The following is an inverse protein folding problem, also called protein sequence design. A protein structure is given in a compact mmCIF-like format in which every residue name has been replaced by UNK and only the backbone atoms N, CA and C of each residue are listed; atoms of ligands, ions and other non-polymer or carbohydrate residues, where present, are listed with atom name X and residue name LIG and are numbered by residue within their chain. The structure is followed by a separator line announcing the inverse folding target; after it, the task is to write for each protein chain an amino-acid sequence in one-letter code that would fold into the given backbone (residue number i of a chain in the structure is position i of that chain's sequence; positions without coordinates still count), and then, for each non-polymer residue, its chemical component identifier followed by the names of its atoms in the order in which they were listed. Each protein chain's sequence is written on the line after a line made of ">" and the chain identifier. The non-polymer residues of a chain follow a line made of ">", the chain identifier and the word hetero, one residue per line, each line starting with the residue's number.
data_IF_745696539701
#
_entry.id   IF_745696539701
#
_cell.length_a   1.000
_cell.length_b   1.000
_cell.length_c   1.000
_cell.angle_alpha   90.00
_cell.angle_beta   90.00
_cell.angle_gamma   90.00
#
_symmetry.space_group_name_H-M   'P 1'
#
loop_
_entity.id
_entity.type
_entity.pdbx_description
1 polymer ?
#
# COMPACT_ATOMS: atom_id res chain seq x y z
N UNK A 1 -19.58 8.33 -11.34
CA UNK A 1 -18.56 7.02 -11.05
C UNK A 1 -17.70 8.10 -9.79
N UNK A 2 -17.45 9.42 -9.83
CA UNK A 2 -16.67 10.17 -8.47
C UNK A 2 -17.19 9.74 -7.30
N UNK A 3 -18.45 9.92 -6.86
CA UNK A 3 -19.27 9.48 -6.12
C UNK A 3 -18.25 7.78 -4.95
N UNK A 4 -18.61 7.18 -5.74
CA UNK A 4 -18.22 5.57 -5.28
C UNK A 4 -16.65 5.70 -5.24
N UNK A 5 -15.71 6.39 -5.63
CA UNK A 5 -14.11 6.39 -5.73
C UNK A 5 -14.40 6.73 -4.28
N UNK A 6 -14.77 7.98 -3.95
CA UNK A 6 -14.56 8.77 -2.37
C UNK A 6 -15.21 7.70 -1.32
N UNK A 7 -16.29 7.10 -1.45
CA UNK A 7 -16.67 6.16 -0.16
C UNK A 7 -15.79 5.16 -0.30
N UNK A 8 -15.34 4.72 -1.36
CA UNK A 8 -14.83 2.76 -1.05
C UNK A 8 -13.14 3.52 -0.49
N UNK A 9 -12.62 4.90 -0.85
CA UNK A 9 -11.70 5.20 -0.33
C UNK A 9 -11.55 5.96 1.63
N UNK A 10 -12.86 5.96 1.36
CA UNK A 10 -13.11 6.59 2.99
C UNK A 10 -13.46 5.31 3.70
N UNK A 11 -14.19 4.85 3.14
CA UNK A 11 -14.73 2.83 3.85
C UNK A 11 -12.87 2.44 4.18
N UNK A 12 -11.73 2.46 3.19
CA UNK A 12 -10.97 1.94 3.50
C UNK A 12 -9.81 2.62 4.45
N UNK A 13 -9.85 3.89 4.53
CA UNK A 13 -9.67 4.98 5.78
C UNK A 13 -10.01 4.45 7.19
N UNK A 14 -11.25 4.84 7.12
CA UNK A 14 -12.34 4.28 8.53
C UNK A 14 -12.00 2.89 8.96
N UNK A 15 -11.78 1.95 8.18
CA UNK A 15 -11.22 0.68 8.66
C UNK A 15 -9.96 0.41 9.10
N UNK A 16 -9.06 1.24 8.29
CA UNK A 16 -7.50 1.22 9.05
C UNK A 16 -7.42 1.95 10.26
N UNK A 17 -8.23 3.02 10.64
CA UNK A 17 -8.34 3.74 11.63
C UNK A 17 -8.86 2.83 13.06
N UNK A 18 -10.18 2.07 12.48
CA UNK A 18 -10.27 1.03 13.43
C UNK A 18 -8.89 0.37 13.85
N UNK A 19 -8.95 -0.85 12.89
CA UNK A 19 -7.71 -1.64 13.05
C UNK A 19 -6.84 -0.77 14.12
N UNK A 20 -6.18 0.07 13.43
CA UNK A 20 -5.06 1.29 14.79
C UNK A 20 -5.27 1.31 15.69
N UNK A 21 -6.92 2.04 15.90
CA UNK A 21 -7.19 1.45 17.77
C UNK A 21 -7.61 0.12 18.19
N UNK A 22 -7.34 -0.89 17.23
CA UNK A 22 -7.81 -2.14 17.94
C UNK A 22 -6.52 -2.78 17.99
N UNK A 23 -5.62 -2.84 17.37
CA UNK A 23 -4.31 -3.22 17.38
C UNK A 23 -3.73 -3.01 16.27
N UNK A 24 -2.79 -2.18 16.46
CA UNK A 24 -1.67 -1.92 15.03
C UNK A 24 -1.02 -2.44 14.44
N UNK A 25 -0.93 -3.61 14.76
CA UNK A 25 -0.25 -4.50 14.47
C UNK A 25 -1.26 -5.00 12.89
N UNK A 26 -2.11 -5.08 13.32
CA UNK A 26 -3.32 -5.03 12.10
C UNK A 26 -2.75 -3.97 10.99
N UNK A 27 -2.77 -3.12 10.60
CA UNK A 27 -2.16 -2.32 9.80
C UNK A 27 -0.95 -2.66 8.84
N UNK A 28 -0.07 -3.45 9.58
CA UNK A 28 0.83 -3.77 8.95
C UNK A 28 0.83 -4.83 7.46
N UNK A 29 -0.19 -5.64 7.20
CA UNK A 29 -0.55 -6.16 6.08
C UNK A 29 -0.67 -5.07 4.62
N UNK A 30 -1.36 -3.82 4.78
CA UNK A 30 -1.65 -2.72 4.37
C UNK A 30 -0.75 -1.86 4.01
N UNK A 31 0.25 -1.45 5.12
CA UNK A 31 1.79 -1.02 4.54
C UNK A 31 2.41 -1.88 3.59
N UNK A 32 2.73 -3.13 3.82
CA UNK A 32 3.08 -4.22 3.00
C UNK A 32 2.71 -4.47 1.42
N UNK A 33 1.60 -4.50 1.67
CA UNK A 33 0.81 -4.55 -0.06
C UNK A 33 0.94 -3.18 -0.60
N UNK A 34 0.47 -2.03 -0.07
CA UNK A 34 0.87 -0.76 -0.79
C UNK A 34 2.42 -0.63 -0.70
N UNK A 35 2.99 -0.61 0.02
CA UNK A 35 5.19 -0.71 -0.39
C UNK A 35 5.09 -1.66 -1.32
N UNK A 36 5.10 -2.62 -1.25
CA UNK A 36 5.39 -3.74 -2.17
C UNK A 36 5.10 -3.52 -3.75
N UNK A 37 3.51 -2.92 -3.93
CA UNK A 37 2.99 -2.85 -4.76
C UNK A 37 3.44 -1.60 -5.61
N UNK A 38 4.04 -0.58 -4.71
CA UNK A 38 4.86 0.79 -5.32
C UNK A 38 6.13 0.75 -5.73
N UNK A 39 6.81 -0.29 -4.82
CA UNK A 39 8.29 -0.52 -4.80
C UNK A 39 8.23 -1.53 -6.00
N UNK A 40 7.18 -2.37 -6.17
CA UNK A 40 7.72 -3.16 -7.83
C UNK A 40 7.27 -2.88 -8.92
N UNK A 41 5.42 -2.95 -8.93
CA UNK A 41 4.88 -2.74 -10.16
C UNK A 41 4.63 -1.69 -10.31
N UNK A 42 4.85 -0.58 -9.58
CA UNK A 42 4.35 0.92 -9.47
C UNK A 42 5.14 1.41 -10.70
N UNK A 43 6.77 1.31 -10.60
CA UNK A 43 7.71 1.18 -11.21
C UNK A 43 7.19 1.02 -13.02
N UNK A 44 6.34 -0.19 -13.60
CA UNK A 44 5.38 0.08 -14.74
C UNK A 44 4.60 1.21 -14.94
N UNK A 45 4.39 1.05 -13.77
CA UNK A 45 3.16 1.87 -13.88
C UNK A 45 3.53 3.40 -14.21
N UNK A 46 4.54 4.29 -13.45
CA UNK A 46 5.32 5.63 -13.51
C UNK A 46 5.67 5.83 -14.98
N UNK A 47 6.29 4.13 -15.89
CA UNK A 47 6.72 4.77 -16.85
C UNK A 47 5.60 4.93 -18.07
N UNK A 48 4.65 4.24 -17.81
CA UNK A 48 3.25 4.55 -18.39
C UNK A 48 2.61 5.59 -18.27
N UNK A 49 2.64 6.10 -17.38
CA UNK A 49 1.71 7.56 -17.53
C UNK A 49 3.59 8.54 -17.91
N UNK A 50 4.52 8.49 -17.72
CA UNK A 50 4.99 9.47 -18.08
C UNK A 50 5.01 9.30 -19.32
N UNK A 51 4.70 7.97 -20.54
CA UNK A 51 4.49 7.61 -21.74
C UNK A 51 3.82 8.52 -21.97
N UNK A 52 2.56 8.16 -21.39
CA UNK A 52 0.81 8.39 -22.00
C UNK A 52 0.43 9.90 -22.05
N UNK A 53 0.76 10.83 -20.96
CA UNK A 53 0.22 11.86 -20.42
C UNK A 53 1.90 12.92 -20.80
N UNK A 54 2.91 12.43 -20.85
CA UNK A 54 3.94 13.34 -20.90
C UNK A 54 4.10 14.68 -19.83
N UNK A 55 3.99 14.45 -18.55
CA UNK A 55 3.78 15.34 -17.81
C UNK A 55 4.95 16.23 -17.36
N UNK A 56 5.03 17.51 -17.27
CA UNK A 56 6.17 18.56 -17.05
C UNK A 56 7.27 17.96 -15.54
N UNK A 57 8.40 18.46 -15.83
CA UNK A 57 9.26 17.81 -15.23
C UNK A 57 9.22 18.02 -13.79
N UNK A 58 9.07 17.06 -13.19
CA UNK A 58 8.99 17.13 -11.58
C UNK A 58 7.36 17.01 -11.03
N UNK A 59 6.72 17.28 -12.28
CA UNK A 59 4.85 16.78 -12.09
C UNK A 59 4.50 15.70 -12.43
N UNK A 60 3.17 15.45 -11.64
CA UNK A 60 2.54 14.22 -12.14
C UNK A 60 2.95 13.09 -11.44
N UNK A 61 4.12 12.78 -11.44
CA UNK A 61 4.38 11.43 -10.63
C UNK A 61 4.81 10.88 -9.44
N UNK A 62 4.91 12.04 -8.62
CA UNK A 62 5.20 12.04 -7.42
C UNK A 62 4.88 11.22 -6.30
N UNK A 63 3.99 10.42 -6.49
CA UNK A 63 3.54 8.84 -5.62
C UNK A 63 4.51 7.80 -6.19
N UNK A 64 5.29 8.00 -6.96
CA UNK A 64 5.99 6.69 -7.42
C UNK A 64 7.61 7.45 -7.15
N UNK A 65 8.11 8.74 -6.97
CA UNK A 65 9.31 9.22 -6.56
C UNK A 65 9.94 8.96 -5.17
N UNK A 66 10.23 7.87 -5.49
CA UNK A 66 10.80 7.66 -3.83
C UNK A 66 12.61 7.79 -3.84
N UNK A 67 13.07 8.33 -3.16
CA UNK A 67 14.09 9.39 -3.03
C UNK A 67 15.21 8.33 -2.55
N UNK A 68 15.33 7.45 -2.87
CA UNK A 68 16.35 6.51 -2.42
C UNK A 68 17.06 5.85 -3.66
N UNK A 69 18.48 5.17 -3.03
CA UNK A 69 19.42 4.64 -3.75
C UNK A 69 19.33 3.20 -4.60
N UNK A 70 18.35 2.28 -3.65
CA UNK A 70 17.93 1.26 -4.74
C UNK A 70 16.35 0.62 -4.25
N UNK A 71 15.83 1.12 -4.80
CA UNK A 71 14.45 0.68 -4.45
C UNK A 71 13.96 -0.80 -4.46
N UNK A 72 14.65 -2.07 -4.87
CA UNK A 72 15.05 -3.17 -4.34
C UNK A 72 15.53 -3.35 -2.68
N UNK A 73 16.58 -2.23 -2.08
CA UNK A 73 16.98 -2.43 -0.62
C UNK A 73 16.41 -1.88 -0.05
N UNK A 74 15.20 -0.73 -0.51
CA UNK A 74 14.19 -0.21 0.36
C UNK A 74 13.40 -0.92 0.74
N UNK A 75 12.91 -2.11 -0.52
CA UNK A 75 11.51 -2.94 -0.15
C UNK A 75 12.38 -4.18 0.56
N UNK A 76 13.59 -4.40 0.45
CA UNK A 76 13.78 -5.83 1.62
C UNK A 76 14.29 -5.15 3.03
N UNK A 77 14.33 -3.95 2.63
CA UNK A 77 14.03 -3.70 4.60
C UNK A 77 12.83 -3.35 4.87
N UNK A 78 11.87 -2.90 4.27
CA UNK A 78 10.46 -2.69 4.63
C UNK A 78 10.23 -4.67 4.95
N UNK A 79 10.16 -5.37 4.27
CA UNK A 79 10.35 -6.64 4.64
C UNK A 79 10.67 -7.11 5.79
N UNK A 80 11.70 -7.08 5.76
CA UNK A 80 12.72 -7.09 7.35
C UNK A 80 11.95 -6.47 8.33
N UNK A 81 11.90 -5.30 8.40
CA UNK A 81 11.01 -4.53 9.61
C UNK A 81 10.18 -5.07 9.78
N UNK A 82 8.71 -5.36 8.69
CA UNK A 82 7.44 -6.32 8.98
C UNK A 82 7.81 -7.83 9.74
N UNK A 83 8.59 -8.87 8.90
CA UNK A 83 9.26 -9.81 9.86
C UNK A 83 9.27 -9.30 11.06
N UNK A 84 10.44 -8.51 11.77
CA UNK A 84 10.73 -8.14 12.72
C UNK A 84 9.34 -7.47 14.46
N UNK A 85 8.31 -7.30 13.60
CA UNK A 85 7.02 -7.06 14.59
C UNK A 85 6.82 -8.62 15.08
N UNK A 86 6.65 -8.71 16.41
CA UNK A 86 6.89 -9.46 17.60
C UNK A 86 4.76 -9.59 17.04
N UNK A 87 4.55 -10.78 17.02
CA UNK A 87 2.89 -11.17 17.30
C UNK A 87 2.57 -12.84 17.43
N UNK A 88 2.06 -13.06 18.33
CA UNK A 88 1.27 -14.57 18.37
C UNK A 88 0.69 -15.32 17.16
N UNK A 89 0.11 -16.30 16.78
CA UNK A 89 0.09 -17.45 15.87
C UNK A 89 -1.55 -16.53 16.04
N UNK A 90 -2.61 -16.22 16.81
CA UNK A 90 -3.83 -15.69 16.93
C UNK A 90 -3.61 -14.51 15.72
N UNK A 91 -2.68 -13.70 16.26
CA UNK A 91 -2.60 -12.21 15.86
C UNK A 91 -2.16 -12.65 14.40
N UNK A 92 -1.07 -13.51 13.90
CA UNK A 92 -0.85 -13.96 12.55
C UNK A 92 -2.14 -14.33 11.76
N UNK A 93 -2.81 -14.99 12.33
CA UNK A 93 -4.26 -15.90 11.55
C UNK A 93 -4.76 -14.38 11.07
N UNK A 94 -5.12 -13.22 12.39
CA UNK A 94 -5.29 -12.04 11.29
C UNK A 94 -5.17 -10.79 10.51
N UNK A 95 -3.89 -11.30 10.71
CA UNK A 95 -2.93 -10.50 9.78
C UNK A 95 -2.89 -11.23 8.37
N UNK A 96 -3.17 -12.09 8.50
CA UNK A 96 -3.08 -13.11 7.04
C UNK A 96 -3.98 -12.60 6.74
N UNK A 97 -6.07 -12.67 7.37
CA UNK A 97 -6.99 -12.41 6.82
C UNK A 97 -7.23 -10.97 6.70
N UNK A 98 -6.26 -9.95 7.05
CA UNK A 98 -6.57 -8.50 6.76
C UNK A 98 -5.72 -8.13 5.53
N UNK A 99 -4.70 -9.18 5.36
CA UNK A 99 -4.21 -8.66 3.87
C UNK A 99 -4.91 -9.46 2.69
N UNK A 100 -5.86 -10.10 2.93
CA UNK A 100 -6.88 -10.67 2.19
C UNK A 100 -8.09 -9.50 1.76
N UNK A 101 -8.23 -8.73 3.01
CA UNK A 101 -9.00 -7.54 2.99
C UNK A 101 -8.66 -6.90 2.29
N UNK A 102 -7.11 -6.37 2.71
CA UNK A 102 -6.63 -5.62 1.62
C UNK A 102 -6.79 -5.24 0.43
N UNK A 103 -6.37 -6.48 -0.29
CA UNK A 103 -6.60 -7.04 -2.02
C UNK A 103 -7.86 -5.90 -1.95
N UNK A 104 -9.25 -7.04 -1.24
CA UNK A 104 -10.60 -7.07 -1.57
C UNK A 104 -10.73 -5.35 -1.57
N UNK A 105 -10.69 -5.03 -0.93
CA UNK A 105 -10.91 -3.09 -0.97
C UNK A 105 -10.39 -2.76 -1.92
N UNK A 106 -9.08 -2.83 -2.23
CA UNK A 106 -8.06 -2.25 -3.45
C UNK A 106 -9.01 -2.60 -4.66
N UNK A 107 -9.59 -3.79 -5.47
CA UNK A 107 -10.63 -4.05 -6.58
C UNK A 107 -11.96 -3.36 -6.31
N UNK A 108 -12.13 -2.80 -5.06
CA UNK A 108 -13.24 -2.35 -4.95
C UNK A 108 -13.34 -1.19 -4.74
N UNK A 109 -12.33 -0.56 -5.38
CA UNK A 109 -12.15 1.06 -5.85
C UNK A 109 -12.06 1.27 -6.96
N UNK A 110 -12.72 1.62 -7.61
CA UNK A 110 -13.33 1.48 -9.19
C UNK A 110 -13.93 3.07 -9.20
#
# INVERSE_FOLDING_TARGET
>A
MLVCLLCVGLLAFSHLQELGKKDPTLVVPYCYHMYMAMLAGGQMIEKMVKTSFSPPEGEGLNAFAFNVKSRMALRNTIKDKINAVPHDEATKALILQESVNCFKMNNQVR
#
